data_IF_426250975176
#
_entry.id   IF_426250975176
#
_cell.length_a   1.000
_cell.length_b   1.000
_cell.length_c   1.000
_cell.angle_alpha   90.00
_cell.angle_beta   90.00
_cell.angle_gamma   90.00
#
_symmetry.space_group_name_H-M   'P 1'
#
loop_
_entity.id
_entity.type
_entity.pdbx_description
1 polymer ?
#
# COMPACT_ATOMS: atom_id res chain seq x y z
N UNK A 1 -12.90 3.63 -2.04
CA UNK A 1 -12.48 3.48 -0.90
C UNK A 1 -10.90 4.07 -0.45
N UNK A 2 -10.87 4.49 0.80
CA UNK A 2 -9.48 5.23 1.21
C UNK A 2 -8.38 4.06 1.78
N UNK A 3 -6.70 3.92 1.44
CA UNK A 3 -6.14 3.37 2.18
C UNK A 3 -5.45 4.52 3.45
N UNK A 4 -4.90 3.18 4.38
CA UNK A 4 -4.74 4.27 5.43
C UNK A 4 -3.38 4.97 4.99
N UNK A 5 -2.85 4.73 4.09
CA UNK A 5 -1.82 5.40 3.44
C UNK A 5 -1.39 5.37 1.86
N UNK A 6 -1.58 6.53 1.35
CA UNK A 6 -1.39 6.13 -0.56
C UNK A 6 -0.26 7.39 -0.52
N UNK A 7 0.65 7.09 -1.90
CA UNK A 7 1.05 7.67 -3.05
C UNK A 7 0.70 7.87 -4.23
N UNK A 8 0.73 8.81 -4.60
CA UNK A 8 0.63 9.42 -6.12
C UNK A 8 2.36 9.46 -6.71
N UNK A 9 2.46 9.27 -7.81
CA UNK A 9 3.55 10.46 -8.95
C UNK A 9 2.82 12.02 -8.47
N UNK A 10 3.90 12.93 -8.86
CA UNK A 10 3.88 13.92 -8.73
C UNK A 10 3.19 14.48 -10.62
N UNK A 11 3.98 13.92 -11.34
CA UNK A 11 3.14 13.67 -12.63
C UNK A 11 1.86 13.05 -12.62
N UNK A 12 1.35 12.28 -12.01
CA UNK A 12 0.10 12.07 -12.11
C UNK A 12 -1.19 12.61 -12.00
N UNK A 13 -0.45 13.11 -10.79
CA UNK A 13 -1.64 14.51 -10.17
C UNK A 13 -1.12 15.46 -10.37
N UNK A 14 0.02 15.87 -10.95
CA UNK A 14 -0.51 17.36 -12.01
C UNK A 14 -1.21 16.88 -13.19
N UNK A 15 -1.63 15.65 -13.68
CA UNK A 15 -2.08 15.64 -14.78
C UNK A 15 -4.03 15.77 -14.42
N UNK A 16 -4.34 16.07 -13.36
CA UNK A 16 -5.38 15.85 -13.07
C UNK A 16 -6.38 17.02 -13.27
N UNK A 17 -7.58 17.30 -13.43
CA UNK A 17 -7.69 18.79 -13.59
C UNK A 17 -7.70 19.10 -12.02
N UNK A 18 -7.87 20.58 -12.01
CA UNK A 18 -8.06 21.56 -10.76
C UNK A 18 -8.88 20.79 -9.38
N UNK A 19 -10.71 20.71 -9.97
CA UNK A 19 -11.51 20.13 -9.50
C UNK A 19 -10.90 18.73 -9.03
N UNK A 20 -10.53 18.32 -9.66
CA UNK A 20 -10.48 16.70 -9.25
C UNK A 20 -9.36 16.11 -7.77
N UNK A 21 -8.52 17.86 -8.10
CA UNK A 21 -7.42 17.65 -7.25
C UNK A 21 -8.39 17.98 -5.47
N UNK A 22 -9.06 18.89 -5.76
CA UNK A 22 -9.66 19.82 -4.80
C UNK A 22 -10.43 18.67 -4.39
N UNK A 23 -10.92 17.17 -4.91
CA UNK A 23 -11.79 16.59 -4.41
C UNK A 23 -11.01 15.18 -3.97
N UNK A 24 -11.55 14.13 -3.85
CA UNK A 24 -10.95 12.93 -3.73
C UNK A 24 -10.48 12.39 -5.44
N UNK A 25 -9.06 12.59 -5.49
CA UNK A 25 -8.66 12.16 -6.73
C UNK A 25 -9.57 11.15 -7.46
N UNK A 26 -9.84 10.74 -8.62
CA UNK A 26 -10.19 9.49 -9.13
C UNK A 26 -9.22 8.65 -9.91
N UNK A 27 -7.99 8.32 -8.99
CA UNK A 27 -7.23 7.94 -9.50
C UNK A 27 -6.62 6.52 -8.26
N UNK A 28 -6.07 5.72 -9.15
CA UNK A 28 -5.74 4.71 -8.20
C UNK A 28 -4.31 4.78 -7.39
N UNK A 29 -3.95 5.50 -6.32
CA UNK A 29 -2.87 5.43 -5.94
C UNK A 29 -1.33 4.87 -6.69
N UNK A 30 -0.28 4.79 -6.88
CA UNK A 30 0.87 3.80 -7.19
C UNK A 30 1.28 2.93 -6.09
N UNK A 31 1.18 3.82 -4.82
CA UNK A 31 1.68 3.14 -3.58
C UNK A 31 0.28 3.12 -3.12
N UNK A 32 0.43 2.16 -1.60
CA UNK A 32 -0.72 1.84 -1.05
C UNK A 32 0.18 0.97 0.34
N UNK A 33 -0.23 1.38 1.92
CA UNK A 33 -0.37 0.66 2.97
C UNK A 33 -1.40 0.79 3.31
N UNK A 34 -2.01 -0.34 3.69
CA UNK A 34 -3.32 -0.92 4.72
C UNK A 34 -2.47 -1.45 5.77
N UNK A 35 -3.06 -1.11 7.16
CA UNK A 35 -2.66 -1.42 8.91
C UNK A 35 -3.88 -1.79 9.29
N UNK A 36 -3.27 -3.75 9.10
CA UNK A 36 -4.83 -4.12 9.93
C UNK A 36 -4.83 -3.76 11.33
N UNK A 37 -6.29 -3.50 11.86
CA UNK A 37 -6.83 -3.58 13.01
C UNK A 37 -6.89 -4.95 13.62
N UNK A 38 -7.75 -4.51 14.97
CA UNK A 38 -8.09 -5.68 15.70
C UNK A 38 -9.90 -6.04 14.68
N UNK A 39 -10.89 -5.18 14.92
CA UNK A 39 -12.38 -5.26 13.64
C UNK A 39 -12.12 -5.46 12.25
N UNK A 40 -10.96 -5.76 11.71
CA UNK A 40 -10.42 -5.90 10.36
C UNK A 40 -10.59 -7.34 10.08
N UNK A 41 -11.36 -7.76 8.81
CA UNK A 41 -11.01 -8.98 8.33
C UNK A 41 -9.65 -9.42 7.41
N UNK A 42 -8.71 -10.17 7.81
CA UNK A 42 -7.68 -10.12 7.02
C UNK A 42 -7.72 -10.45 5.64
N UNK A 43 -8.98 -11.31 5.45
CA UNK A 43 -9.75 -12.28 3.86
C UNK A 43 -10.04 -10.57 3.31
N UNK A 44 -10.75 -10.08 3.83
CA UNK A 44 -11.40 -9.04 3.13
C UNK A 44 -10.22 -7.69 3.38
N UNK A 45 -9.10 -7.53 4.08
CA UNK A 45 -7.90 -6.65 3.44
C UNK A 45 -7.80 -7.25 2.29
N UNK A 46 -7.03 -8.62 2.24
CA UNK A 46 -6.31 -9.56 1.09
C UNK A 46 -7.47 -8.95 -0.39
N UNK A 47 -8.55 -8.93 -0.18
CA UNK A 47 -9.24 -8.39 -1.18
C UNK A 47 -9.56 -7.25 -1.78
N UNK A 48 -9.09 -6.20 -0.67
CA UNK A 48 -9.23 -4.75 -1.01
C UNK A 48 -8.17 -4.45 -1.52
N UNK A 49 -6.50 -5.45 -1.37
CA UNK A 49 -5.45 -5.24 -2.09
C UNK A 49 -5.35 -5.57 -3.46
N UNK A 50 -5.63 -6.85 -3.75
CA UNK A 50 -5.98 -7.68 -4.99
C UNK A 50 -6.76 -6.38 -5.93
N UNK A 51 -7.94 -5.44 -5.76
CA UNK A 51 -8.49 -4.13 -6.15
C UNK A 51 -7.44 -3.23 -6.30
N UNK A 52 -6.75 -3.11 -5.76
CA UNK A 52 -5.39 -1.86 -5.77
C UNK A 52 -4.36 -2.37 -7.11
N UNK A 53 -4.61 -3.42 -6.82
CA UNK A 53 -3.64 -4.70 -8.13
C UNK A 53 -4.37 -4.43 -9.17
N UNK A 54 -5.77 -4.69 -9.35
CA UNK A 54 -6.64 -4.76 -10.54
C UNK A 54 -6.34 -3.19 -11.18
N UNK A 55 -6.66 -1.77 -10.37
CA UNK A 55 -6.44 -1.02 -10.71
C UNK A 55 -5.14 -0.24 -11.05
N UNK A 56 -4.61 -1.24 -11.22
CA UNK A 56 -3.25 -0.72 -11.38
C UNK A 56 -2.06 0.37 -10.62
N UNK A 57 -2.10 0.03 -9.39
CA UNK A 57 -1.59 0.40 -7.99
C UNK A 57 0.02 -0.51 -8.36
N UNK A 58 0.82 0.16 -8.41
CA UNK A 58 2.20 -0.17 -8.54
C UNK A 58 3.32 -0.94 -7.45
N UNK A 59 2.63 -0.98 -5.91
CA UNK A 59 3.13 -1.56 -4.82
C UNK A 59 2.44 -1.28 -3.86
N UNK A 60 1.70 -2.28 -3.05
CA UNK A 60 1.45 -1.99 -2.15
C UNK A 60 1.49 -3.20 -1.15
N UNK A 61 1.49 -2.36 0.11
CA UNK A 61 1.75 -3.74 1.53
C UNK A 61 0.83 -3.38 2.43
N UNK A 62 0.28 -4.84 2.87
CA UNK A 62 -0.57 -5.03 3.77
C UNK A 62 0.12 -5.62 4.80
N UNK A 63 0.05 -4.33 6.12
CA UNK A 63 0.75 -5.01 7.21
C UNK A 63 0.51 -5.74 8.54
N UNK A 64 -0.06 -6.68 9.08
CA UNK A 64 -0.61 -7.09 10.03
C UNK A 64 0.02 -7.04 11.63
N UNK A 65 0.00 -6.29 12.06
CA UNK A 65 0.55 -6.49 13.72
C UNK A 65 0.17 -7.30 14.53
N UNK A 66 -1.01 -7.64 14.23
CA UNK A 66 -1.37 -9.13 15.23
C UNK A 66 -0.99 -10.65 14.82
N UNK A 67 -0.94 -10.40 13.75
CA UNK A 67 0.12 -11.91 13.40
C UNK A 67 1.42 -11.51 12.93
N UNK A 68 2.15 -10.28 13.00
CA UNK A 68 3.05 -9.62 12.94
C UNK A 68 4.11 -10.17 11.39
N UNK A 69 3.16 -9.90 10.37
CA UNK A 69 3.12 -10.47 8.89
C UNK A 69 2.97 -9.57 7.94
N UNK A 70 3.71 -9.36 6.82
CA UNK A 70 3.64 -8.26 5.62
C UNK A 70 3.07 -8.58 4.51
N UNK A 71 2.34 -8.52 4.18
CA UNK A 71 2.14 -9.00 2.42
C UNK A 71 2.13 -7.50 1.49
N UNK A 72 3.61 -8.60 0.56
CA UNK A 72 4.12 -6.95 -0.63
C UNK A 72 3.19 -7.58 -1.95
N UNK A 73 2.41 -6.71 -2.45
CA UNK A 73 1.80 -6.95 -3.47
C UNK A 73 2.65 -5.99 -4.71
N UNK A 74 2.66 -6.36 -5.87
CA UNK A 74 3.56 -5.94 -6.94
C UNK A 74 3.00 -6.60 -7.84
N UNK A 75 2.45 -5.83 -9.64
CA UNK A 75 2.17 -6.21 -10.46
C UNK A 75 2.89 -7.13 -10.86
N UNK A 76 1.68 -7.99 -11.24
CA UNK A 76 2.25 -9.61 -12.44
C UNK A 76 3.32 -10.87 -11.37
N UNK A 77 3.35 -10.34 -10.17
CA UNK A 77 3.98 -11.19 -9.52
C UNK A 77 3.30 -11.70 -8.53
N UNK A 78 3.62 -12.77 -7.84
CA UNK A 78 2.75 -13.21 -6.47
C UNK A 78 3.20 -13.04 -5.47
N UNK A 79 2.14 -12.63 -4.40
CA UNK A 79 2.27 -11.55 -3.34
C UNK A 79 2.95 -12.46 -2.52
N UNK A 80 4.26 -12.00 -2.23
CA UNK A 80 5.12 -12.25 -0.80
C UNK A 80 5.05 -11.87 0.65
N UNK A 81 5.07 -12.80 1.36
CA UNK A 81 4.96 -12.68 2.69
C UNK A 81 5.78 -12.84 3.61
N UNK A 82 6.18 -11.39 3.97
CA UNK A 82 7.14 -11.25 4.92
C UNK A 82 6.71 -11.34 6.25
N UNK A 83 7.82 -12.42 7.13
CA UNK A 83 7.01 -13.14 8.22
C UNK A 83 7.90 -12.43 9.66
N UNK A 84 8.65 -11.60 9.45
CA UNK A 84 9.92 -11.05 10.07
C UNK A 84 9.69 -9.61 10.60
N UNK A 85 9.21 -9.16 11.75
CA UNK A 85 8.88 -7.88 12.21
C UNK A 85 10.19 -7.19 12.79
N UNK A 86 11.32 -7.65 12.56
CA UNK A 86 12.66 -7.21 12.90
C UNK A 86 13.23 -6.53 11.72
N UNK A 87 12.37 -6.07 10.94
CA UNK A 87 13.30 -5.64 9.55
C UNK A 87 12.43 -4.30 9.09
N UNK A 88 13.05 -3.85 8.07
CA UNK A 88 12.86 -2.81 7.22
C UNK A 88 12.19 -2.89 5.82
N UNK A 89 11.41 -2.11 5.50
CA UNK A 89 10.52 -2.49 4.10
C UNK A 89 10.84 -1.09 3.66
N UNK A 90 11.41 -1.73 1.87
CA UNK A 90 11.93 -0.46 1.27
C UNK A 90 10.74 0.06 0.30
N UNK A 91 11.03 1.33 -0.09
CA UNK A 91 9.60 1.45 -1.37
C UNK A 91 10.52 1.30 -2.73
N UNK A 92 12.17 0.57 -2.71
CA UNK A 92 12.44 -0.02 -3.84
C UNK A 92 12.76 1.15 -4.76
N UNK A 93 12.64 1.12 -5.67
CA UNK A 93 12.89 2.31 -7.45
C UNK A 93 11.67 3.11 -7.08
N UNK A 94 10.37 2.66 -6.63
CA UNK A 94 9.30 3.82 -6.74
C UNK A 94 9.46 4.66 -5.69
N UNK A 95 10.15 4.29 -4.54
CA UNK A 95 9.88 5.35 -3.48
C UNK A 95 11.49 5.44 -2.68
N UNK A 96 12.52 5.70 -3.62
CA UNK A 96 13.73 5.81 -3.44
C UNK A 96 14.45 6.19 -1.81
N UNK A 97 14.93 5.64 -1.39
CA UNK A 97 15.38 5.74 0.00
C UNK A 97 14.06 6.02 1.36
N UNK A 98 12.77 5.54 0.86
CA UNK A 98 12.15 5.23 1.52
C UNK A 98 11.62 4.29 2.51
N UNK A 99 11.82 3.96 3.43
CA UNK A 99 11.89 2.73 4.53
C UNK A 99 10.89 2.93 5.96
N UNK A 100 10.82 1.69 5.80
CA UNK A 100 9.32 1.57 6.94
C UNK A 100 9.78 0.52 7.69
N UNK A 101 10.13 0.71 9.46
CA UNK A 101 10.84 -0.30 10.01
C UNK A 101 9.44 -0.73 11.10
N UNK A 102 9.46 -1.84 10.90
CA UNK A 102 8.24 -2.45 11.20
C UNK A 102 8.65 -3.14 12.81
N UNK A 103 9.82 -2.83 12.87
CA UNK A 103 9.89 -3.49 14.85
C UNK A 103 9.07 -2.14 15.62
N UNK A 104 8.69 -1.16 14.82
CA UNK A 104 7.90 -0.08 15.42
C UNK A 104 6.29 0.11 16.23
N UNK A 105 6.07 -0.81 15.01
CA UNK A 105 4.77 -2.01 14.65
C UNK A 105 4.24 -2.91 15.22
N UNK A 106 4.99 -3.30 16.15
CA UNK A 106 5.04 -4.16 17.15
C UNK A 106 4.02 -3.92 18.21
#
# INVERSE_FOLDING_TARGET
RSPDVSWVRKTRWDELRLEDQEKFAPICPDFVIELRSKSDSLSQLKSKMEKWMENGCELAWLIDPIQQKTYIYQPNVAVYEVTDFDQKLSGGTLLPGFELDLARLK
#
